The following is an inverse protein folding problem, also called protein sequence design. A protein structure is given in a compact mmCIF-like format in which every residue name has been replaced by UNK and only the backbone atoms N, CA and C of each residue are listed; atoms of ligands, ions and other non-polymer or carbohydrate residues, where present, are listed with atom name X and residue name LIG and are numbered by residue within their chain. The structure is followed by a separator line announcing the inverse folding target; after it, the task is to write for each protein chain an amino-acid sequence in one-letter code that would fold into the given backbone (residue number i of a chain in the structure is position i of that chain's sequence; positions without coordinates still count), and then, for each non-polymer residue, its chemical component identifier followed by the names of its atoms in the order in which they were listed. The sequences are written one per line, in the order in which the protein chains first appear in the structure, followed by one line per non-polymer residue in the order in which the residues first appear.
data_IF_246195883008
#
_entry.id   IF_246195883008
#
_cell.length_a   1.000
_cell.length_b   1.000
_cell.length_c   1.000
_cell.angle_alpha   90.00
_cell.angle_beta   90.00
_cell.angle_gamma   90.00
#
_symmetry.space_group_name_H-M   'P 1'
#
loop_
_entity.id
_entity.type
_entity.pdbx_description
1 polymer ?
#
# COMPACT_ATOMS: atom_id res chain seq x y z
N UNK A 1 -28.18 31.65 0.01
CA UNK A 1 -26.65 30.90 1.07
C UNK A 1 -26.49 30.23 0.50
N UNK A 2 -25.12 30.19 0.03
CA UNK A 2 -24.48 28.85 -0.91
C UNK A 2 -23.40 28.61 0.28
N UNK A 3 -23.54 27.58 1.25
CA UNK A 3 -22.66 27.21 1.56
C UNK A 3 -21.07 26.88 1.01
N UNK A 4 -20.49 27.66 1.14
CA UNK A 4 -19.28 27.76 0.71
C UNK A 4 -18.53 26.15 1.68
N UNK A 5 -18.47 24.97 1.00
CA UNK A 5 -17.61 23.85 0.93
C UNK A 5 -16.04 24.51 1.71
N UNK A 6 -15.72 24.63 2.70
CA UNK A 6 -14.47 24.46 2.82
C UNK A 6 -13.88 23.57 2.33
N UNK A 7 -13.31 23.20 1.49
CA UNK A 7 -11.83 22.00 0.60
C UNK A 7 -10.46 22.45 1.86
N UNK A 8 -10.92 21.75 2.70
CA UNK A 8 -9.93 22.08 3.85
C UNK A 8 -8.94 20.64 3.28
N UNK A 9 -7.63 21.47 2.73
CA UNK A 9 -6.72 20.91 2.19
C UNK A 9 -6.11 19.72 3.42
N UNK A 10 -6.91 18.19 3.24
CA UNK A 10 -5.86 17.70 4.07
C UNK A 10 -4.35 17.17 4.37
N UNK A 11 -3.90 17.32 5.43
CA UNK A 11 -2.66 17.19 6.11
C UNK A 11 -1.90 15.99 5.26
N UNK A 12 -1.39 16.81 4.04
CA UNK A 12 -0.34 15.39 3.34
C UNK A 12 0.74 14.84 4.21
N UNK A 13 0.40 13.58 4.54
CA UNK A 13 1.39 12.58 5.21
C UNK A 13 2.81 12.82 4.30
N UNK A 14 4.16 13.17 5.33
CA UNK A 14 5.45 13.91 4.92
C UNK A 14 6.22 11.97 4.92
N UNK A 15 7.40 12.34 4.99
CA UNK A 15 8.39 10.94 4.81
C UNK A 15 8.12 10.36 6.10
N UNK A 16 8.33 11.31 7.30
CA UNK A 16 8.38 10.35 8.68
C UNK A 16 7.05 9.66 9.46
N UNK A 17 6.27 10.27 8.63
CA UNK A 17 4.77 9.77 8.96
C UNK A 17 4.50 8.30 7.98
N UNK A 18 5.22 8.70 6.34
CA UNK A 18 4.95 7.09 6.02
C UNK A 18 5.95 6.72 6.65
N UNK A 19 7.30 6.46 7.29
CA UNK A 19 8.26 4.99 8.05
C UNK A 19 7.30 4.81 9.00
N UNK A 20 6.35 5.80 9.76
CA UNK A 20 6.08 5.24 10.68
C UNK A 20 5.28 4.20 11.04
N UNK A 21 4.28 4.52 9.78
CA UNK A 21 2.66 4.03 9.33
C UNK A 21 3.64 2.34 8.46
N UNK A 22 4.31 2.35 7.75
CA UNK A 22 5.23 1.44 6.90
C UNK A 22 5.83 0.45 8.45
N UNK A 23 6.04 1.10 9.04
CA UNK A 23 6.99 0.15 10.36
C UNK A 23 5.61 -0.85 11.32
N UNK A 24 4.81 -0.07 11.31
CA UNK A 24 3.85 -0.36 12.09
C UNK A 24 2.98 -1.19 11.27
N UNK A 25 2.52 -1.30 9.99
CA UNK A 25 2.05 -2.55 9.20
C UNK A 25 2.95 -3.64 8.75
N UNK A 26 4.00 -3.29 8.44
CA UNK A 26 4.92 -4.50 7.92
C UNK A 26 5.05 -5.81 7.79
N UNK A 27 5.14 -6.23 8.97
CA UNK A 27 5.02 -7.58 9.50
C UNK A 27 3.54 -7.89 8.94
N UNK A 28 2.49 -7.17 9.40
CA UNK A 28 1.50 -7.87 8.92
C UNK A 28 0.72 -7.87 7.33
N UNK A 29 1.80 -7.22 6.69
CA UNK A 29 1.71 -6.82 5.36
C UNK A 29 2.08 -8.04 4.63
N UNK A 30 3.52 -8.57 5.35
CA UNK A 30 4.18 -9.72 4.66
C UNK A 30 3.59 -10.74 5.10
N UNK A 31 2.68 -11.32 6.01
CA UNK A 31 2.35 -12.03 6.17
C UNK A 31 0.81 -12.29 5.45
N UNK A 32 0.71 -11.23 5.10
CA UNK A 32 -1.06 -11.23 4.44
C UNK A 32 -0.49 -11.64 2.63
N UNK A 33 0.74 -11.04 2.48
CA UNK A 33 1.55 -11.65 1.19
C UNK A 33 1.98 -12.73 1.12
N UNK A 34 2.81 -13.40 2.17
CA UNK A 34 2.86 -14.79 2.53
C UNK A 34 1.87 -15.99 2.49
N UNK A 35 0.60 -15.18 2.52
CA UNK A 35 -0.84 -16.15 2.80
C UNK A 35 -1.34 -16.12 1.32
N UNK A 36 -1.20 -15.03 0.68
CA UNK A 36 -1.47 -15.20 -0.66
C UNK A 36 -0.42 -15.97 -1.68
N UNK A 37 1.07 -15.93 -1.27
CA UNK A 37 1.82 -16.64 -2.82
C UNK A 37 2.11 -17.61 -2.02
N UNK A 38 2.45 -18.01 -0.75
CA UNK A 38 2.69 -19.25 -0.27
C UNK A 38 4.11 -19.79 0.01
N UNK A 39 4.90 -18.96 -1.06
CA UNK A 39 6.50 -18.36 -0.89
C UNK A 39 6.92 -16.89 -0.29
N UNK A 40 7.91 -17.29 0.97
CA UNK A 40 8.49 -16.73 1.22
C UNK A 40 9.22 -14.82 0.37
N UNK A 41 9.94 -15.73 -0.47
CA UNK A 41 10.92 -14.49 -1.61
C UNK A 41 9.98 -14.24 -2.25
N UNK A 42 8.99 -14.38 -2.91
CA UNK A 42 7.82 -13.80 -3.59
C UNK A 42 6.73 -13.01 -2.71
N UNK A 43 6.84 -13.42 -1.36
CA UNK A 43 5.94 -12.35 -0.81
C UNK A 43 6.77 -10.84 -0.12
N UNK A 44 8.08 -11.55 -0.27
CA UNK A 44 9.10 -10.45 0.09
C UNK A 44 8.82 -9.14 -0.84
N UNK A 45 9.11 -9.65 -2.17
CA UNK A 45 8.99 -8.89 -3.29
C UNK A 45 7.73 -8.10 -3.49
N UNK A 46 6.23 -8.66 -3.52
CA UNK A 46 6.15 -7.81 -3.73
C UNK A 46 5.10 -6.81 -2.52
N UNK A 47 5.47 -7.22 -1.25
CA UNK A 47 5.50 -5.82 0.10
C UNK A 47 6.56 -4.79 -0.47
N UNK A 48 7.93 -5.47 -1.03
CA UNK A 48 9.11 -4.07 -1.69
C UNK A 48 8.02 -3.14 -2.46
N UNK A 49 7.92 -3.67 -3.56
CA UNK A 49 6.90 -3.22 -4.90
C UNK A 49 6.30 -2.30 -4.29
N UNK A 50 5.28 -3.06 -3.58
CA UNK A 50 4.18 -2.27 -2.66
C UNK A 50 4.15 -1.12 -2.09
N UNK A 51 5.35 -1.06 -1.31
CA UNK A 51 6.06 0.13 -0.31
C UNK A 51 6.70 1.24 -1.39
N UNK A 52 7.30 0.74 -2.51
CA UNK A 52 8.23 1.86 -3.53
C UNK A 52 6.49 2.26 -4.18
N UNK A 53 5.69 1.95 -4.83
CA UNK A 53 3.78 2.11 -5.24
C UNK A 53 4.04 3.36 -4.09
N UNK A 54 3.32 3.15 -3.10
CA UNK A 54 2.95 3.50 -1.94
C UNK A 54 3.68 5.20 -1.87
N UNK A 55 5.24 5.41 -1.05
CA UNK A 55 5.89 5.81 -1.53
C UNK A 55 5.85 6.88 -2.33
N UNK A 56 5.95 6.70 -3.84
CA UNK A 56 5.88 7.35 -4.63
C UNK A 56 4.10 8.12 -5.05
N UNK A 57 3.51 7.31 -4.73
CA UNK A 57 1.85 8.03 -4.59
C UNK A 57 1.80 8.50 -3.06
N UNK A 58 2.42 8.82 -2.51
CA UNK A 58 1.72 9.50 -1.00
C UNK A 58 1.41 11.01 -1.06
N UNK A 59 1.51 11.45 -2.48
CA UNK A 59 0.73 12.69 -2.30
C UNK A 59 -0.65 12.38 -2.79
N UNK A 60 -1.25 11.33 -3.08
CA UNK A 60 -2.86 10.90 -3.45
C UNK A 60 -3.07 9.89 -2.65
N UNK A 61 -3.02 10.09 -1.51
CA UNK A 61 -3.01 9.01 -0.15
C UNK A 61 -3.94 10.04 0.44
N UNK A 62 -5.47 9.44 0.46
CA UNK A 62 -6.27 10.24 1.12
C UNK A 62 -6.13 9.85 2.29
N UNK A 63 -5.75 10.64 3.51
CA UNK A 63 -5.51 10.13 4.97
C UNK A 63 -7.03 10.00 5.68
N UNK A 64 -7.87 10.10 5.13
CA UNK A 64 -9.36 9.46 5.92
C UNK A 64 -9.42 8.22 5.55
N UNK A 65 -8.50 7.24 4.75
CA UNK A 65 -8.61 5.95 4.24
C UNK A 65 -7.24 5.06 5.65
N UNK A 66 -8.20 3.95 5.96
CA UNK A 66 -6.80 3.19 6.48
C UNK A 66 -5.71 2.38 5.70
N UNK A 67 -4.23 3.54 6.09
CA UNK A 67 -3.20 3.45 5.37
C UNK A 67 -2.55 1.52 5.26
N UNK A 68 -2.99 0.89 6.26
CA UNK A 68 -2.72 -0.57 6.09
C UNK A 68 -3.63 -1.26 4.77
N UNK A 69 -5.28 -0.81 4.87
CA UNK A 69 -6.01 -1.59 3.91
C UNK A 69 -5.36 -0.59 2.32
N UNK A 70 -5.23 0.87 2.17
CA UNK A 70 -4.61 0.60 1.30
C UNK A 70 -3.03 0.07 0.77
N UNK A 71 -2.63 0.00 1.70
CA UNK A 71 -1.04 -1.33 1.41
C UNK A 71 -1.52 -2.82 0.83
N UNK A 72 -2.66 -2.88 1.69
CA UNK A 72 -2.60 -4.37 1.64
C UNK A 72 -3.56 -4.59 -0.17
N UNK A 73 -4.23 -3.27 -0.60
CA UNK A 73 -5.30 -2.84 -1.76
C UNK A 73 -3.61 -3.07 -2.48
N UNK A 74 -2.50 -2.41 -3.03
CA UNK A 74 -1.69 -2.10 -3.88
C UNK A 74 -1.03 -3.71 -3.77
N UNK A 75 -0.88 -4.54 -2.57
CA UNK A 75 0.34 -5.99 -2.50
C UNK A 75 -0.91 -6.94 -3.28
N UNK A 76 -2.30 -6.72 -3.39
CA UNK A 76 -3.36 -7.51 -4.08
C UNK A 76 -3.09 -7.06 -5.41
N UNK A 77 -2.66 -6.36 -5.97
CA UNK A 77 -2.88 -6.27 -7.48
C UNK A 77 -1.59 -6.21 -7.92
N UNK A 78 -0.12 -6.33 -7.38
CA UNK A 78 1.16 -6.91 -7.32
C UNK A 78 0.81 -8.49 -7.43
N UNK A 79 0.64 -8.86 -6.57
CA UNK A 79 0.03 -10.10 -6.71
C UNK A 79 -0.72 -10.64 -7.97
N UNK A 80 -2.34 -10.05 -8.46
CA UNK A 80 -2.44 -10.54 -9.52
C UNK A 80 -1.57 -10.27 -10.96
N UNK A 81 -0.56 -9.15 -10.91
CA UNK A 81 0.76 -9.61 -12.21
C UNK A 81 1.17 -10.30 -11.83
N UNK A 82 2.04 -10.97 -10.70
CA UNK A 82 2.60 -12.30 -10.29
C UNK A 82 2.15 -13.30 -10.90
N UNK A 83 1.14 -13.80 -10.38
CA UNK A 83 0.15 -14.64 -11.22
C UNK A 83 -0.16 -15.12 -12.56
N UNK A 84 -0.25 -13.99 -13.49
CA UNK A 84 -0.20 -13.71 -14.63
C UNK A 84 1.49 -13.88 -15.21
N UNK A 85 2.10 -13.14 -14.90
CA UNK A 85 3.21 -13.70 -14.65
C UNK A 85 3.80 -15.40 -15.08
N UNK A 86 3.55 -16.08 -13.96
CA UNK A 86 3.98 -17.33 -13.19
C UNK A 86 2.66 -18.23 -13.81
N UNK A 87 2.08 -18.31 -14.75
CA UNK A 87 1.18 -18.69 -15.96
C UNK A 87 1.37 -19.56 -16.79
N UNK A 88 2.19 -18.40 -17.28
CA UNK A 88 2.98 -18.63 -19.04
C UNK A 88 4.63 -19.53 -18.77
N UNK A 89 5.00 -19.76 -17.56
CA UNK A 89 6.10 -20.66 -17.64
C UNK A 89 5.45 -22.72 -17.17
#
# INVERSE_FOLDING_TARGET
MALIGTVVAQPRMDAGGFESQVRLHHRRLLAYALALTRRLDASEDLVQDALLIAHRDLAKYDASRDFGAWLRGIVRMKYLEWTRSHRTE
#
